data_IF_256658483460
#
_entry.id   IF_256658483460
#
_cell.length_a   1.000
_cell.length_b   1.000
_cell.length_c   1.000
_cell.angle_alpha   90.00
_cell.angle_beta   90.00
_cell.angle_gamma   90.00
#
_symmetry.space_group_name_H-M   'P 1'
#
loop_
_entity.id
_entity.type
_entity.pdbx_description
1 polymer ?
#
# COMPACT_ATOMS: atom_id res chain seq x y z
N UNK A 1 35.76 31.97 -77.58
CA UNK A 1 34.33 32.32 -76.90
C UNK A 1 34.78 33.22 -75.69
N UNK A 2 34.78 34.39 -75.69
CA UNK A 2 33.89 34.94 -75.09
C UNK A 2 33.17 35.16 -73.77
N UNK A 3 33.39 36.23 -73.40
CA UNK A 3 33.45 36.91 -72.10
C UNK A 3 31.57 36.62 -72.29
N UNK A 4 30.78 37.24 -71.07
CA UNK A 4 30.52 38.12 -69.96
C UNK A 4 29.94 37.36 -69.31
N UNK A 5 30.36 38.48 -67.62
CA UNK A 5 29.64 38.87 -66.36
C UNK A 5 28.14 37.81 -65.68
N UNK A 6 28.49 38.39 -64.49
CA UNK A 6 27.55 39.28 -63.09
C UNK A 6 27.98 38.00 -61.74
N UNK A 7 28.01 38.47 -60.77
CA UNK A 7 27.45 40.08 -60.00
C UNK A 7 28.69 39.42 -58.80
N UNK A 8 28.93 40.42 -58.13
CA UNK A 8 29.25 40.17 -56.52
C UNK A 8 27.81 40.85 -55.36
N UNK A 9 27.54 39.76 -54.56
CA UNK A 9 26.78 40.12 -53.61
C UNK A 9 27.40 39.84 -51.80
N UNK A 10 26.70 40.47 -51.45
CA UNK A 10 27.65 41.08 -50.20
C UNK A 10 27.66 39.88 -48.96
N UNK A 11 28.71 40.13 -48.56
CA UNK A 11 29.32 38.97 -47.33
C UNK A 11 28.49 39.59 -45.89
N UNK A 12 27.38 38.59 -45.83
CA UNK A 12 26.82 38.91 -44.11
C UNK A 12 27.27 38.48 -43.03
N UNK A 13 28.03 39.22 -42.29
CA UNK A 13 28.97 39.10 -41.36
C UNK A 13 27.90 38.56 -39.85
N UNK A 14 27.64 37.61 -39.89
CA UNK A 14 26.80 36.95 -38.55
C UNK A 14 27.91 36.85 -37.64
N UNK A 15 27.75 37.74 -36.76
CA UNK A 15 28.69 37.22 -35.22
C UNK A 15 28.19 36.71 -33.93
N UNK A 16 28.14 35.22 -33.79
CA UNK A 16 27.73 35.08 -32.78
C UNK A 16 28.48 35.19 -31.53
N UNK A 17 28.09 35.98 -30.54
CA UNK A 17 28.52 35.82 -28.94
C UNK A 17 27.64 35.35 -27.89
N UNK A 18 28.37 33.83 -27.19
CA UNK A 18 27.47 33.61 -26.84
C UNK A 18 28.28 33.72 -24.70
N UNK A 19 27.03 33.81 -24.37
CA UNK A 19 27.26 34.39 -22.82
C UNK A 19 25.45 33.71 -22.09
N UNK A 20 25.91 32.38 -21.15
CA UNK A 20 24.50 31.77 -20.58
C UNK A 20 23.34 31.96 -21.81
N UNK A 21 23.68 30.56 -22.33
CA UNK A 21 22.95 29.94 -23.34
C UNK A 21 21.73 30.92 -24.10
N UNK A 22 21.81 32.24 -24.08
CA UNK A 22 21.04 32.77 -24.78
C UNK A 22 21.65 33.52 -26.19
N UNK A 23 21.46 33.65 -26.80
CA UNK A 23 21.90 33.43 -28.64
C UNK A 23 21.06 34.73 -29.04
N UNK A 24 21.64 36.07 -29.13
CA UNK A 24 21.93 37.09 -29.94
C UNK A 24 21.46 37.20 -31.18
N UNK A 25 20.79 37.14 -31.79
CA UNK A 25 20.99 37.46 -33.26
C UNK A 25 20.06 38.80 -33.92
N UNK A 26 21.57 39.64 -34.07
CA UNK A 26 20.76 41.00 -35.03
C UNK A 26 20.84 40.70 -36.30
N UNK A 27 19.36 40.80 -36.65
CA UNK A 27 19.62 40.98 -38.31
C UNK A 27 19.31 42.57 -38.47
N UNK A 28 20.23 42.68 -39.16
CA UNK A 28 20.00 44.29 -40.05
C UNK A 28 19.78 44.30 -41.32
N UNK A 29 18.26 44.81 -41.15
CA UNK A 29 17.45 44.90 -42.77
C UNK A 29 17.42 46.48 -42.43
N UNK A 30 18.19 47.01 -43.75
CA UNK A 30 18.33 48.64 -43.91
C UNK A 30 16.80 48.55 -44.97
N UNK A 31 15.84 49.57 -44.15
CA UNK A 31 14.75 49.82 -45.33
C UNK A 31 14.03 50.90 -44.61
N UNK A 32 14.01 51.83 -45.51
CA UNK A 32 13.71 53.66 -45.07
C UNK A 32 13.01 54.00 -43.86
N UNK A 33 13.35 55.42 -42.88
CA UNK A 33 12.63 55.69 -42.09
C UNK A 33 11.55 55.69 -41.29
N UNK A 34 11.57 54.94 -40.28
CA UNK A 34 10.09 55.25 -38.95
C UNK A 34 10.77 54.34 -38.10
N UNK A 35 10.32 55.10 -36.60
CA UNK A 35 10.63 54.82 -35.39
C UNK A 35 11.04 53.35 -35.32
N UNK A 36 12.19 52.78 -35.02
CA UNK A 36 12.26 51.93 -34.51
C UNK A 36 12.03 51.41 -33.14
N UNK A 37 10.99 50.43 -32.96
CA UNK A 37 10.65 49.30 -31.42
C UNK A 37 11.20 47.73 -31.67
N UNK A 38 12.64 47.99 -30.93
CA UNK A 38 12.84 47.11 -30.60
C UNK A 38 12.44 45.72 -29.58
N UNK A 39 11.97 44.55 -30.56
CA UNK A 39 10.59 43.59 -30.44
C UNK A 39 11.87 42.36 -30.58
N UNK A 40 12.10 42.19 -28.87
CA UNK A 40 12.70 41.26 -28.43
C UNK A 40 11.86 39.90 -28.56
N UNK A 41 12.13 39.05 -29.34
CA UNK A 41 11.82 37.77 -29.86
C UNK A 41 12.38 36.72 -29.15
N UNK A 42 11.99 36.07 -27.76
CA UNK A 42 12.63 35.65 -26.88
C UNK A 42 12.22 34.39 -27.84
N UNK A 43 13.50 33.47 -28.14
CA UNK A 43 13.24 32.47 -28.68
C UNK A 43 13.32 30.93 -27.27
N UNK A 44 11.94 30.45 -26.54
CA UNK A 44 12.14 29.33 -25.81
C UNK A 44 12.73 28.42 -26.37
N UNK A 45 13.88 27.67 -26.14
CA UNK A 45 14.46 26.64 -26.35
C UNK A 45 13.34 25.76 -25.66
N UNK A 46 12.98 24.58 -25.68
CA UNK A 46 12.17 23.90 -24.90
C UNK A 46 13.05 22.88 -24.41
N UNK A 47 13.15 22.36 -23.11
CA UNK A 47 13.98 22.02 -22.04
C UNK A 47 13.71 20.33 -22.90
N UNK A 48 14.63 19.94 -22.60
CA UNK A 48 15.38 18.64 -23.13
C UNK A 48 14.43 17.55 -22.34
N UNK A 49 13.36 17.01 -23.20
CA UNK A 49 12.99 16.09 -22.93
C UNK A 49 13.16 14.76 -22.47
N UNK A 50 13.19 14.25 -20.99
CA UNK A 50 14.31 13.22 -20.27
C UNK A 50 13.11 12.05 -20.33
N UNK A 51 13.74 11.10 -21.47
CA UNK A 51 13.06 9.81 -21.57
C UNK A 51 12.67 8.95 -19.81
N UNK A 52 11.08 9.11 -19.71
CA UNK A 52 11.21 7.69 -18.67
C UNK A 52 11.77 6.34 -18.65
N UNK A 53 12.15 6.11 -17.28
CA UNK A 53 12.63 4.79 -16.77
C UNK A 53 11.91 4.40 -15.43
N UNK A 54 11.02 5.01 -14.87
CA UNK A 54 10.49 4.66 -13.55
C UNK A 54 9.33 5.07 -13.52
N UNK A 55 8.48 3.78 -13.39
CA UNK A 55 6.84 4.36 -12.98
C UNK A 55 6.55 4.91 -11.67
N UNK A 56 7.43 5.48 -10.86
CA UNK A 56 7.42 6.26 -10.12
C UNK A 56 6.61 7.57 -9.87
N UNK A 57 5.64 7.55 -9.38
CA UNK A 57 4.68 9.03 -9.30
C UNK A 57 3.99 8.76 -10.49
N UNK A 58 3.94 7.70 -11.54
CA UNK A 58 3.42 7.92 -12.76
C UNK A 58 2.47 6.89 -13.23
N UNK A 59 1.98 5.96 -12.28
CA UNK A 59 1.36 4.94 -12.46
C UNK A 59 -0.07 5.39 -13.12
N UNK A 60 -0.45 4.68 -14.07
CA UNK A 60 -1.82 4.73 -15.07
C UNK A 60 -2.44 6.22 -15.75
N UNK A 61 -0.78 6.65 -15.81
CA UNK A 61 -0.80 8.10 -16.63
C UNK A 61 -0.93 7.83 -18.21
N UNK A 62 -1.97 8.26 -18.71
CA UNK A 62 -1.83 8.21 -20.58
C UNK A 62 -0.33 8.62 -20.93
N UNK A 63 0.14 7.65 -21.59
CA UNK A 63 1.13 7.78 -22.61
C UNK A 63 0.76 8.86 -23.38
N UNK A 64 2.20 9.51 -23.56
CA UNK A 64 2.56 10.58 -24.38
C UNK A 64 4.02 10.40 -24.82
N UNK A 65 4.09 10.46 -26.36
CA UNK A 65 4.64 10.15 -26.59
C UNK A 65 6.30 11.49 -26.89
N UNK A 66 5.68 12.72 -27.25
CA UNK A 66 5.78 14.17 -27.33
C UNK A 66 6.35 14.38 -25.81
N UNK A 67 5.88 14.26 -24.70
CA UNK A 67 5.74 14.64 -23.47
C UNK A 67 7.32 13.28 -22.76
N UNK A 68 6.52 12.64 -22.93
CA UNK A 68 7.35 11.99 -22.28
C UNK A 68 7.84 10.20 -22.95
N UNK A 69 8.90 10.34 -23.93
CA UNK A 69 9.48 9.26 -24.73
C UNK A 69 10.35 8.29 -23.62
N UNK A 70 10.03 7.24 -24.04
CA UNK A 70 10.74 6.10 -22.81
C UNK A 70 10.21 4.83 -22.63
N UNK A 71 10.07 4.71 -21.89
CA UNK A 71 9.41 2.92 -20.92
C UNK A 71 7.90 3.71 -20.42
N UNK A 72 6.46 2.88 -20.58
CA UNK A 72 5.39 3.19 -20.48
C UNK A 72 4.87 2.52 -19.07
N UNK A 73 3.75 3.48 -18.43
CA UNK A 73 3.05 3.02 -17.19
C UNK A 73 1.65 2.95 -16.82
N UNK A 74 0.78 3.23 -18.55
CA UNK A 74 -0.50 3.38 -18.51
C UNK A 74 -1.07 1.32 -18.60
N UNK A 75 -2.21 1.25 -18.52
CA UNK A 75 -2.82 -0.18 -18.27
C UNK A 75 -2.45 -0.52 -19.28
N UNK A 76 -2.16 -0.09 -20.69
CA UNK A 76 -1.69 -0.92 -21.81
C UNK A 76 -0.15 -1.30 -22.22
N UNK A 77 0.69 -1.02 -21.40
CA UNK A 77 2.09 -1.35 -21.36
C UNK A 77 2.05 -2.66 -21.44
N UNK A 78 1.79 -3.29 -20.87
CA UNK A 78 1.85 -4.81 -20.31
C UNK A 78 1.71 -5.47 -21.78
N UNK A 79 0.13 -5.26 -22.21
CA UNK A 79 0.26 -5.83 -23.44
C UNK A 79 1.15 -5.45 -24.73
N UNK A 80 1.92 -4.46 -24.40
CA UNK A 80 2.10 -3.85 -25.50
C UNK A 80 3.81 -4.19 -25.43
N UNK A 81 4.06 -4.81 -24.28
CA UNK A 81 5.30 -5.36 -23.91
C UNK A 81 6.45 -3.77 -23.54
N UNK A 82 5.96 -3.03 -23.04
CA UNK A 82 6.65 -1.72 -23.29
C UNK A 82 6.57 -1.02 -21.77
N UNK A 83 5.83 -1.60 -20.63
CA UNK A 83 6.07 -1.05 -18.97
C UNK A 83 7.74 -0.56 -18.82
N UNK A 84 7.93 0.17 -18.14
CA UNK A 84 9.23 0.33 -16.93
C UNK A 84 9.41 -0.92 -16.42
N UNK A 85 10.59 -1.56 -16.12
CA UNK A 85 10.90 -2.32 -14.77
C UNK A 85 10.61 -2.58 -13.85
N UNK A 86 9.91 -1.27 -13.25
CA UNK A 86 9.66 -1.33 -12.05
C UNK A 86 8.09 -0.61 -11.88
N UNK A 87 7.35 -0.97 -13.23
CA UNK A 87 5.73 -1.12 -13.12
C UNK A 87 5.11 -2.01 -12.60
N UNK A 88 5.41 -3.28 -12.24
CA UNK A 88 5.19 -4.48 -11.57
C UNK A 88 5.08 -4.11 -10.06
N UNK A 89 5.77 -3.28 -9.64
CA UNK A 89 6.28 -3.42 -7.97
C UNK A 89 5.45 -2.18 -7.68
N UNK A 90 5.47 -1.21 -8.60
CA UNK A 90 5.31 0.16 -8.24
C UNK A 90 3.58 0.37 -8.73
N UNK A 91 3.16 -0.05 -9.32
CA UNK A 91 1.80 0.32 -9.76
C UNK A 91 0.97 -0.94 -9.77
N UNK A 92 1.15 -2.08 -9.99
CA UNK A 92 0.37 -3.20 -9.36
C UNK A 92 0.37 -3.80 -8.08
N UNK A 93 1.80 -4.52 -7.78
CA UNK A 93 1.79 -4.80 -6.27
C UNK A 93 0.67 -3.97 -5.34
N UNK A 94 0.73 -2.66 -5.14
CA UNK A 94 -0.18 -2.10 -3.84
C UNK A 94 -1.28 -2.31 -3.82
N UNK A 95 -1.86 -3.10 -5.28
CA UNK A 95 -3.41 -3.41 -5.62
C UNK A 95 -3.69 -4.79 -4.92
N UNK A 96 -2.49 -5.51 -4.96
CA UNK A 96 -2.50 -7.22 -4.74
C UNK A 96 -1.82 -7.28 -3.39
N UNK A 97 -1.17 -6.49 -2.35
CA UNK A 97 -0.68 -6.80 -1.01
C UNK A 97 -0.70 -6.26 -0.71
N UNK A 98 -0.20 -6.74 1.18
CA UNK A 98 -0.43 -5.35 2.00
C UNK A 98 0.42 -5.30 2.79
N UNK A 99 1.80 -5.21 1.77
CA UNK A 99 3.05 -4.96 2.43
C UNK A 99 3.42 -3.91 1.66
N UNK A 100 4.60 -2.84 2.66
CA UNK A 100 5.45 -2.30 1.68
C UNK A 100 6.71 -2.96 1.20
N UNK A 101 7.43 -2.18 0.44
CA UNK A 101 8.60 -2.74 -0.35
C UNK A 101 9.23 -1.44 0.05
N UNK A 102 10.72 -1.46 -0.08
CA UNK A 102 11.31 -0.38 -0.61
C UNK A 102 11.28 0.49 -1.33
N UNK A 103 10.46 -0.09 -2.48
CA UNK A 103 10.73 0.54 -3.67
C UNK A 103 9.30 1.07 -3.43
N UNK A 104 8.27 1.11 -2.55
CA UNK A 104 7.00 1.58 -2.56
C UNK A 104 6.66 2.42 -1.22
N UNK A 105 8.20 3.46 -0.32
CA UNK A 105 8.49 3.88 0.52
C UNK A 105 8.46 5.23 -0.60
N UNK A 106 7.38 6.31 0.14
CA UNK A 106 6.97 7.59 -0.03
C UNK A 106 6.53 7.66 -1.80
N UNK A 107 5.53 6.38 -1.91
CA UNK A 107 4.62 6.02 -3.32
C UNK A 107 3.62 7.56 -3.39
N UNK A 108 3.12 8.00 -4.90
CA UNK A 108 2.24 8.42 -4.77
C UNK A 108 0.63 8.15 -4.30
N UNK A 109 -0.39 8.33 -3.37
CA UNK A 109 -1.25 7.55 -3.37
C UNK A 109 -1.87 7.01 -4.27
N UNK A 110 -2.60 5.69 -4.59
CA UNK A 110 -3.26 4.97 -5.68
C UNK A 110 -4.39 4.33 -4.76
N UNK A 111 -6.02 5.27 -5.56
CA UNK A 111 -6.71 5.19 -4.78
C UNK A 111 -7.17 3.60 -4.72
N UNK A 112 -6.66 2.74 -5.33
CA UNK A 112 -7.10 1.05 -5.60
C UNK A 112 -6.04 0.04 -4.54
N UNK A 113 -5.05 0.87 -3.73
CA UNK A 113 -4.36 0.35 -2.99
C UNK A 113 -4.69 -0.34 -1.92
N UNK A 114 -4.25 -1.45 -1.74
CA UNK A 114 -4.92 -2.30 -0.08
C UNK A 114 -4.73 -1.62 0.92
N UNK A 115 -3.43 -0.91 0.89
CA UNK A 115 -2.66 -0.18 2.23
C UNK A 115 -1.65 0.74 1.63
N UNK A 116 -1.08 1.74 2.14
CA UNK A 116 -0.36 3.02 1.54
C UNK A 116 0.97 2.75 1.93
N UNK A 117 1.78 3.14 1.52
CA UNK A 117 3.83 3.44 2.15
C UNK A 117 3.93 5.08 1.63
N UNK A 118 2.60 6.03 1.58
CA UNK A 118 2.82 7.03 1.75
C UNK A 118 3.94 8.07 2.96
N UNK A 119 3.97 9.15 2.60
CA UNK A 119 4.23 9.55 3.71
C UNK A 119 3.01 9.95 5.10
N UNK A 120 1.93 10.70 4.63
CA UNK A 120 0.93 10.53 5.03
C UNK A 120 0.48 9.82 5.43
N UNK A 121 0.21 8.09 5.05
CA UNK A 121 -0.49 7.18 5.74
C UNK A 121 -0.32 7.18 7.69
N UNK A 122 0.43 7.94 8.39
CA UNK A 122 0.28 7.13 9.43
C UNK A 122 -0.82 8.44 10.33
N UNK A 123 -0.75 9.25 9.61
CA UNK A 123 -2.17 10.60 9.82
C UNK A 123 -3.22 10.48 9.46
N UNK A 124 -3.47 9.45 8.77
CA UNK A 124 -4.50 8.90 7.25
C UNK A 124 -4.95 7.57 8.21
N UNK A 125 -3.92 6.65 8.46
CA UNK A 125 -4.46 5.35 10.01
C UNK A 125 -4.49 4.48 8.69
N UNK A 126 -4.20 4.46 7.54
CA UNK A 126 -4.36 3.62 6.42
C UNK A 126 -2.77 2.78 6.06
N UNK A 127 -1.71 3.11 7.11
CA UNK A 127 -0.41 2.48 6.00
C UNK A 127 -0.80 1.13 6.57
N UNK A 128 0.64 0.62 5.66
CA UNK A 128 0.52 -1.35 5.48
C UNK A 128 1.24 -1.71 6.91
N UNK A 129 1.43 -2.79 7.49
CA UNK A 129 1.46 -3.12 8.70
C UNK A 129 2.83 -3.19 9.11
N UNK A 130 3.65 -3.03 7.99
CA UNK A 130 5.53 -3.10 7.87
C UNK A 130 5.74 -1.90 7.86
N UNK A 131 4.93 -0.67 7.40
CA UNK A 131 5.58 0.63 6.84
C UNK A 131 6.95 0.55 7.77
N UNK A 132 6.99 1.18 9.00
CA UNK A 132 7.79 1.56 10.09
C UNK A 132 9.02 0.91 9.85
N UNK A 133 9.29 -0.26 9.92
CA UNK A 133 10.29 -1.23 9.57
C UNK A 133 10.68 -1.21 7.99
N UNK A 134 10.07 -1.19 7.28
CA UNK A 134 10.84 -0.89 5.80
C UNK A 134 10.86 0.19 5.21
N UNK A 135 10.09 1.33 5.92
CA UNK A 135 10.38 2.76 5.45
C UNK A 135 10.89 3.61 6.01
N UNK A 136 11.21 3.74 7.83
CA UNK A 136 11.47 4.39 8.67
C UNK A 136 12.70 3.81 9.31
N UNK A 137 12.82 2.45 8.71
CA UNK A 137 14.09 1.80 9.60
C UNK A 137 13.77 1.33 11.35
N UNK A 138 12.65 1.31 11.19
CA UNK A 138 12.77 1.31 13.07
C UNK A 138 13.13 -0.31 13.23
N UNK A 139 13.59 -0.48 14.01
CA UNK A 139 13.79 -2.12 14.71
C UNK A 139 12.45 -2.47 15.50
N UNK A 140 12.50 -3.59 15.72
CA UNK A 140 11.58 -4.30 16.57
C UNK A 140 12.08 -3.51 17.98
N UNK A 141 11.33 -3.15 18.27
CA UNK A 141 11.98 -2.52 20.00
C UNK A 141 11.42 -4.07 20.69
N UNK A 142 12.48 -4.37 20.99
CA UNK A 142 12.78 -5.14 22.44
C UNK A 142 11.27 -4.59 23.36
N UNK A 143 10.92 -5.93 23.53
CA UNK A 143 9.25 -6.02 24.68
C UNK A 143 9.80 -5.15 26.34
N UNK A 144 9.93 -4.03 26.14
CA UNK A 144 9.65 -3.17 27.49
C UNK A 144 8.34 -3.38 28.18
N UNK A 145 8.62 -3.78 29.27
CA UNK A 145 7.64 -4.22 30.47
C UNK A 145 6.42 -3.00 30.89
N UNK A 146 6.41 -1.60 29.86
CA UNK A 146 6.01 -0.63 30.17
C UNK A 146 5.79 -0.19 28.67
N UNK A 147 4.45 -0.60 28.09
CA UNK A 147 4.12 -0.11 27.21
C UNK A 147 2.79 1.19 27.49
N UNK A 148 3.45 2.05 27.72
CA UNK A 148 2.79 3.22 28.10
C UNK A 148 1.91 3.50 26.71
N UNK A 149 0.27 3.38 27.15
CA UNK A 149 -0.66 3.70 26.02
C UNK A 149 -0.69 5.45 25.70
N UNK A 150 -0.68 5.51 24.95
CA UNK A 150 -0.80 6.97 24.14
C UNK A 150 -2.13 7.57 25.03
N UNK A 151 -1.61 8.72 25.51
CA UNK A 151 -2.46 9.91 25.56
C UNK A 151 -4.26 9.68 25.64
N UNK A 152 -4.43 8.97 24.50
CA UNK A 152 -5.96 8.85 23.88
C UNK A 152 -6.56 7.67 24.50
N UNK A 153 -5.57 6.56 25.41
CA UNK A 153 -6.19 5.57 25.72
C UNK A 153 -6.26 5.66 26.98
N UNK A 154 -7.75 5.76 28.32
CA UNK A 154 -7.60 5.71 29.19
C UNK A 154 -7.11 3.93 29.94
N UNK A 155 -7.10 2.92 28.93
CA UNK A 155 -7.25 1.82 29.71
C UNK A 155 -6.63 0.79 28.38
N UNK A 156 -6.20 -0.16 28.94
CA UNK A 156 -5.08 -0.74 27.92
C UNK A 156 -6.30 -1.65 27.59
N UNK A 157 -6.16 -1.70 26.10
CA UNK A 157 -7.19 -1.96 25.38
C UNK A 157 -6.96 -3.63 25.18
N UNK A 158 -8.29 -4.71 25.60
CA UNK A 158 -7.72 -6.57 25.53
C UNK A 158 -8.06 -6.46 23.69
N UNK A 159 -7.07 -7.33 22.83
CA UNK A 159 -7.67 -7.87 21.76
C UNK A 159 -7.18 -9.73 21.99
N UNK A 160 -8.98 -9.93 22.00
CA UNK A 160 -8.91 -11.67 22.18
C UNK A 160 -8.59 -12.30 20.21
N UNK A 161 -7.83 -12.86 20.39
CA UNK A 161 -7.08 -13.71 19.36
C UNK A 161 -7.38 -15.25 19.18
N UNK A 162 -8.31 -15.58 18.84
CA UNK A 162 -8.82 -17.24 19.08
C UNK A 162 -7.86 -18.03 17.39
N UNK A 163 -7.20 -18.78 17.57
CA UNK A 163 -6.66 -20.19 16.62
C UNK A 163 -7.72 -21.07 16.73
N UNK A 164 -8.43 -21.44 15.61
CA UNK A 164 -8.96 -22.70 15.29
C UNK A 164 -8.54 -24.09 15.70
N UNK A 165 -8.63 -25.06 16.33
CA UNK A 165 -7.62 -26.37 15.92
C UNK A 165 -6.24 -26.18 16.36
N UNK A 166 -5.32 -25.27 16.93
CA UNK A 166 -4.26 -24.69 17.41
C UNK A 166 -3.98 -25.30 18.64
N UNK A 167 -4.00 -26.58 17.94
CA UNK A 167 -3.05 -28.07 19.09
C UNK A 167 -1.64 -27.77 19.63
N UNK A 168 -1.87 -27.89 21.16
CA UNK A 168 -0.53 -27.28 22.09
C UNK A 168 0.53 -28.32 21.82
N UNK A 169 0.49 -28.95 20.83
CA UNK A 169 2.01 -29.87 20.62
C UNK A 169 2.46 -28.63 19.43
N UNK A 170 1.78 -27.80 18.91
CA UNK A 170 2.40 -27.18 17.58
C UNK A 170 3.01 -25.92 18.01
N UNK A 171 3.17 -25.01 19.28
CA UNK A 171 3.97 -24.29 19.97
C UNK A 171 4.71 -25.00 20.14
N UNK A 172 5.49 -26.39 20.38
CA UNK A 172 6.56 -27.16 20.99
C UNK A 172 7.42 -27.69 19.67
N UNK A 173 6.45 -28.39 18.81
CA UNK A 173 7.35 -28.89 17.43
C UNK A 173 7.78 -28.25 16.49
N UNK A 174 6.71 -26.73 16.72
CA UNK A 174 7.23 -26.20 15.02
C UNK A 174 7.16 -24.26 15.66
N UNK A 175 7.80 -24.32 16.81
CA UNK A 175 7.85 -22.75 16.97
C UNK A 175 8.83 -22.25 16.29
N UNK A 176 9.65 -23.04 15.87
CA UNK A 176 10.60 -21.95 14.33
C UNK A 176 9.90 -21.78 13.13
N UNK A 177 8.94 -22.38 13.10
CA UNK A 177 7.90 -21.76 11.71
C UNK A 177 7.09 -20.82 12.43
N UNK A 178 6.95 -20.71 13.53
CA UNK A 178 5.74 -19.46 14.28
C UNK A 178 6.50 -18.69 14.90
N UNK A 179 7.64 -17.91 14.31
CA UNK A 179 7.80 -17.13 15.00
C UNK A 179 7.12 -15.92 15.69
N UNK A 180 6.59 -15.44 15.57
CA UNK A 180 5.40 -14.41 16.29
C UNK A 180 4.67 -15.14 17.81
N UNK A 181 4.20 -16.11 17.15
CA UNK A 181 3.23 -17.01 17.89
C UNK A 181 4.93 -17.52 19.35
N UNK A 182 5.63 -17.88 18.73
CA UNK A 182 6.43 -18.57 20.05
C UNK A 182 7.73 -16.70 20.74
N UNK A 183 7.55 -15.97 19.90
CA UNK A 183 7.88 -14.57 20.78
C UNK A 183 6.78 -14.01 21.51
N UNK A 184 5.31 -14.55 21.54
CA UNK A 184 4.35 -13.60 22.81
C UNK A 184 4.28 -15.25 23.87
N UNK A 185 4.97 -16.09 23.45
CA UNK A 185 4.53 -17.41 24.30
C UNK A 185 5.81 -17.31 25.25
N UNK A 186 7.16 -16.74 24.75
CA UNK A 186 8.76 -16.68 25.53
C UNK A 186 8.79 -15.21 26.26
N UNK A 187 8.18 -14.02 25.54
CA UNK A 187 7.83 -12.67 26.25
C UNK A 187 6.89 -12.51 27.13
N UNK A 188 5.80 -12.99 26.91
CA UNK A 188 4.51 -13.24 27.35
C UNK A 188 4.45 -14.04 28.49
N UNK A 189 2.78 -14.27 29.20
CA UNK A 189 2.59 -15.36 29.84
C UNK A 189 1.95 -16.29 28.99
N UNK A 190 2.64 -17.66 29.08
CA UNK A 190 2.04 -19.10 28.70
C UNK A 190 1.96 -20.28 29.73
N UNK A 191 0.58 -21.05 29.12
CA UNK A 191 0.76 -22.10 29.70
C UNK A 191 0.92 -23.18 28.91
N UNK A 192 1.66 -24.32 29.34
CA UNK A 192 2.01 -25.59 28.59
C UNK A 192 0.61 -26.24 27.25
N UNK A 193 -0.63 -26.23 27.72
CA UNK A 193 -1.99 -26.31 26.99
C UNK A 193 -3.29 -25.75 27.51
N UNK A 194 -3.97 -25.41 27.38
CA UNK A 194 -5.22 -25.16 27.99
C UNK A 194 -6.28 -26.29 27.54
N UNK A 195 -7.33 -26.70 28.48
CA UNK A 195 -8.11 -27.68 28.60
C UNK A 195 -9.10 -27.12 28.00
N UNK A 196 -9.54 -27.93 26.89
CA UNK A 196 -11.14 -27.39 26.50
C UNK A 196 -12.48 -28.17 26.64
N UNK A 197 -13.60 -27.57 26.75
CA UNK A 197 -14.56 -28.25 27.62
C UNK A 197 -14.95 -29.39 26.39
N UNK A 198 -16.05 -30.29 27.61
CA UNK A 198 -16.47 -31.32 25.96
C UNK A 198 -17.73 -30.56 25.72
N UNK A 199 -18.20 -31.12 24.04
CA UNK A 199 -17.30 -31.75 23.42
C UNK A 199 -16.20 -30.91 22.63
N UNK A 200 -14.88 -31.43 22.44
CA UNK A 200 -14.02 -30.22 22.01
C UNK A 200 -14.12 -29.81 20.99
N UNK A 201 -15.55 -28.95 20.33
CA UNK A 201 -15.55 -28.56 19.41
C UNK A 201 -15.57 -27.08 19.40
N UNK A 202 -15.92 -26.49 17.85
CA UNK A 202 -15.66 -25.34 17.96
C UNK A 202 -16.24 -24.20 18.48
N UNK A 203 -17.71 -24.64 18.36
CA UNK A 203 -18.90 -23.86 18.65
C UNK A 203 -18.89 -24.21 20.42
N UNK A 204 -18.83 -25.23 21.13
CA UNK A 204 -18.72 -25.22 22.50
C UNK A 204 -17.78 -24.76 23.14
N UNK A 205 -16.59 -24.60 22.50
CA UNK A 205 -15.58 -24.08 23.07
C UNK A 205 -15.07 -22.41 22.84
N UNK A 206 -15.32 -22.11 21.50
CA UNK A 206 -15.48 -20.48 21.36
C UNK A 206 -16.49 -19.70 22.54
N UNK A 207 -18.04 -20.43 22.36
CA UNK A 207 -18.60 -19.86 23.70
C UNK A 207 -18.19 -20.18 24.90
N UNK A 208 -17.73 -20.60 25.09
CA UNK A 208 -17.32 -21.23 26.75
C UNK A 208 -16.22 -20.23 26.72
N UNK A 209 -15.26 -20.03 25.67
CA UNK A 209 -14.14 -18.83 26.03
C UNK A 209 -14.60 -17.43 26.42
N UNK A 210 -15.48 -16.83 25.80
CA UNK A 210 -16.26 -15.93 25.67
C UNK A 210 -17.28 -15.67 27.09
N UNK A 211 -18.05 -16.27 27.22
CA UNK A 211 -19.05 -16.73 28.43
C UNK A 211 -18.47 -17.16 30.38
N UNK A 212 -17.44 -17.97 29.73
CA UNK A 212 -17.14 -18.64 30.96
C UNK A 212 -17.78 -19.54 31.34
N UNK A 213 -18.92 -19.76 30.58
CA UNK A 213 -19.67 -20.96 31.14
C UNK A 213 -19.75 -22.22 30.55
N UNK A 214 -19.74 -23.42 30.95
CA UNK A 214 -19.86 -24.60 30.77
C UNK A 214 -20.84 -25.00 29.34
N UNK A 215 -20.77 -25.60 28.04
CA UNK A 215 -21.42 -26.07 27.04
C UNK A 215 -22.74 -26.23 27.50
N UNK A 216 -23.27 -26.77 28.26
CA UNK A 216 -24.49 -27.14 29.62
C UNK A 216 -25.16 -26.19 29.95
N UNK A 217 -24.44 -25.26 30.55
CA UNK A 217 -25.30 -24.05 31.03
C UNK A 217 -24.84 -22.72 29.71
N UNK A 218 -24.24 -22.88 28.78
CA UNK A 218 -24.35 -21.52 27.79
C UNK A 218 -25.22 -22.05 26.54
N UNK A 219 -26.04 -23.42 26.33
CA UNK A 219 -26.96 -23.69 25.39
C UNK A 219 -26.08 -24.22 24.12
N UNK A 220 -24.67 -24.39 23.70
CA UNK A 220 -23.89 -24.74 22.42
C UNK A 220 -23.68 -25.91 22.89
N UNK A 221 -24.17 -27.07 23.19
CA UNK A 221 -23.79 -28.42 23.44
C UNK A 221 -22.79 -28.74 22.11
N UNK A 222 -23.25 -28.78 20.96
CA UNK A 222 -22.33 -29.24 19.70
C UNK A 222 -22.31 -28.34 18.69
N UNK A 223 -21.75 -28.03 17.46
CA UNK A 223 -22.24 -27.68 16.07
C UNK A 223 -23.51 -27.89 15.37
N UNK A 224 -23.81 -29.54 15.77
CA UNK A 224 -24.87 -29.72 15.40
C UNK A 224 -26.05 -30.30 16.48
N UNK A 225 -26.97 -29.41 16.73
CA UNK A 225 -27.80 -30.17 18.01
C UNK A 225 -29.80 -29.86 17.52
N UNK A 226 -30.09 -30.79 17.98
CA UNK A 226 -31.74 -30.35 18.33
C UNK A 226 -32.07 -30.44 19.30
N UNK A 227 -33.28 -29.14 19.32
CA UNK A 227 -33.93 -29.31 20.69
C UNK A 227 -35.34 -29.36 20.71
N UNK A 228 -35.96 -30.24 21.71
CA UNK A 228 -37.30 -30.74 21.27
C UNK A 228 -38.37 -29.87 22.00
N UNK A 229 -37.79 -28.99 22.58
CA UNK A 229 -38.44 -27.77 22.60
C UNK A 229 -39.22 -26.68 21.64
N UNK A 230 -37.52 -26.27 21.32
CA UNK A 230 -38.14 -25.05 19.84
C UNK A 230 -38.44 -26.01 18.68
N UNK A 231 -38.14 -27.36 18.83
CA UNK A 231 -38.82 -28.52 17.77
C UNK A 231 -37.69 -28.11 16.61
N UNK A 232 -36.70 -27.64 16.61
CA UNK A 232 -35.75 -26.69 16.15
C UNK A 232 -34.41 -27.86 15.95
N UNK A 233 -33.44 -27.42 14.57
CA UNK A 233 -31.97 -28.09 14.45
C UNK A 233 -31.21 -27.03 13.86
N UNK A 234 -30.11 -26.59 15.03
CA UNK A 234 -28.93 -26.16 15.08
C UNK A 234 -28.01 -26.83 14.53
N UNK A 235 -27.38 -25.82 13.03
CA UNK A 235 -26.40 -26.38 12.56
C UNK A 235 -25.40 -25.31 12.24
N UNK A 236 -24.23 -25.16 11.72
CA UNK A 236 -23.20 -23.91 11.42
C UNK A 236 -23.60 -23.61 9.57
N UNK A 237 -24.37 -24.58 9.30
CA UNK A 237 -24.23 -24.18 7.91
C UNK A 237 -26.24 -23.75 7.38
N UNK A 238 -26.46 -23.73 8.73
CA UNK A 238 -27.84 -23.28 8.42
C UNK A 238 -28.60 -21.71 9.23
N UNK A 239 -29.09 -21.15 8.69
CA UNK A 239 -29.62 -19.79 8.99
C UNK A 239 -30.39 -20.30 10.84
N UNK A 240 -30.87 -21.16 11.51
CA UNK A 240 -31.25 -21.67 12.32
C UNK A 240 -29.96 -20.98 13.95
N UNK A 241 -28.59 -20.94 13.23
CA UNK A 241 -27.09 -19.94 14.29
C UNK A 241 -27.58 -18.90 14.41
N UNK A 242 -28.40 -18.08 13.79
CA UNK A 242 -28.84 -17.09 13.85
C UNK A 242 -29.56 -16.30 15.13
N UNK A 243 -30.77 -17.39 15.14
CA UNK A 243 -31.71 -17.53 16.45
C UNK A 243 -30.99 -17.33 17.91
N UNK A 244 -31.03 -16.02 18.37
CA UNK A 244 -30.52 -15.67 19.45
C UNK A 244 -31.28 -16.67 21.39
N UNK A 245 -32.08 -17.26 20.94
CA UNK A 245 -32.32 -18.21 22.02
C UNK A 245 -31.61 -19.44 22.14
N UNK A 246 -30.78 -19.66 21.02
CA UNK A 246 -29.67 -21.23 21.07
C UNK A 246 -28.40 -20.59 22.08
N UNK A 247 -28.38 -19.00 22.46
CA UNK A 247 -27.15 -18.70 22.98
C UNK A 247 -27.43 -17.82 24.51
N UNK A 248 -27.40 -18.95 25.37
CA UNK A 248 -27.46 -18.91 26.89
C UNK A 248 -26.44 -17.91 27.10
N UNK A 249 -26.47 -17.47 28.77
CA UNK A 249 -25.19 -16.65 29.24
C UNK A 249 -24.69 -15.06 28.96
N UNK A 250 -24.06 -14.88 29.58
CA UNK A 250 -23.66 -13.17 29.15
C UNK A 250 -21.97 -13.18 28.01
N UNK A 251 -22.01 -13.02 26.87
CA UNK A 251 -20.95 -12.68 26.23
C UNK A 251 -19.78 -11.63 26.76
N UNK A 252 -18.54 -11.58 26.35
CA UNK A 252 -17.66 -10.34 27.16
C UNK A 252 -17.81 -9.57 25.92
N UNK A 253 -18.64 -9.67 24.64
CA UNK A 253 -18.70 -8.26 23.53
C UNK A 253 -20.03 -7.59 24.09
N UNK A 254 -20.47 -7.89 25.61
CA UNK A 254 -21.72 -7.27 25.32
C UNK A 254 -21.27 -6.36 26.70
N UNK A 255 -19.98 -6.36 26.85
CA UNK A 255 -19.89 -5.23 28.29
C UNK A 255 -18.48 -4.03 27.34
#
# INVERSE_FOLDING_TARGET
GEHWKHKEDPKELSSTITKNGTVFLSDFKMENTETFKETRVVAVVPDPVVPLKSCRDHCYEAFDEELRPGCRCDENCVATNSCCSDFFDICKVPTELWECTRLRCGEKRLPQSRCHCSDDCLSAGDCCTNYKHVCRGEQEAHLLFRQTCTGLFKRQPLLLVSLDGLRAEYLQTWSTFIPVLDKLKTCGTSAPYMQAAFPSKTFPNHYSIVTGLYPESNGLIDNVMYDPVFDASFSLSNEEKENPAWYLGQPVSLF
#
